data_IF_924240347033
#
_entry.id   IF_924240347033
#
_cell.length_a   1.000
_cell.length_b   1.000
_cell.length_c   1.000
_cell.angle_alpha   90.00
_cell.angle_beta   90.00
_cell.angle_gamma   90.00
#
_symmetry.space_group_name_H-M   'P 1'
#
loop_
_entity.id
_entity.type
_entity.pdbx_description
1 polymer ?
#
# COMPACT_ATOMS: atom_id res chain seq x y z
N UNK A 1 12.89 -7.72 -20.21
CA UNK A 1 12.68 -7.29 -18.94
C UNK A 1 10.56 -7.85 -18.12
N UNK A 2 10.39 -8.34 -17.59
CA UNK A 2 9.17 -8.25 -17.14
C UNK A 2 9.07 -7.18 -16.70
N UNK A 3 8.09 -6.27 -17.09
CA UNK A 3 7.57 -4.95 -16.30
C UNK A 3 7.15 -5.09 -14.84
N UNK A 4 7.69 -4.62 -14.29
CA UNK A 4 7.50 -4.58 -12.37
C UNK A 4 6.56 -3.56 -11.80
N UNK A 5 5.74 -4.04 -10.80
CA UNK A 5 5.01 -3.24 -9.95
C UNK A 5 5.57 -3.07 -8.88
N UNK A 6 6.13 -1.68 -8.28
CA UNK A 6 6.63 -1.73 -6.91
C UNK A 6 5.67 -1.60 -5.64
N UNK A 7 5.98 -2.26 -4.78
CA UNK A 7 4.65 -2.07 -3.62
C UNK A 7 5.47 -1.35 -2.71
N UNK A 8 5.38 -0.26 -2.16
CA UNK A 8 5.56 0.67 -1.10
C UNK A 8 4.66 0.68 -0.26
N UNK A 9 5.38 -0.16 1.23
CA UNK A 9 4.18 0.01 2.77
C UNK A 9 4.60 1.25 3.27
N UNK A 10 3.54 1.92 3.54
CA UNK A 10 3.00 2.80 4.53
C UNK A 10 2.80 2.82 6.28
N UNK A 11 2.43 1.31 6.45
CA UNK A 11 1.55 1.18 7.28
C UNK A 11 2.50 1.89 8.84
N UNK A 12 3.72 1.34 8.56
CA UNK A 12 4.78 2.30 10.06
C UNK A 12 4.67 3.59 9.54
N UNK A 13 4.16 4.37 9.29
CA UNK A 13 4.12 5.73 8.66
C UNK A 13 2.66 6.50 8.48
N UNK A 14 1.78 6.19 7.27
CA UNK A 14 0.29 6.43 7.03
C UNK A 14 -0.68 5.77 8.18
N UNK A 15 -0.14 4.26 8.08
CA UNK A 15 -1.10 3.73 8.80
C UNK A 15 -1.08 4.01 10.35
N UNK A 16 0.09 4.38 10.81
CA UNK A 16 0.27 4.74 12.27
C UNK A 16 -0.42 6.23 12.54
N UNK A 17 -0.63 6.96 11.50
CA UNK A 17 -2.11 8.50 11.84
C UNK A 17 -3.02 7.94 12.01
N UNK A 18 -3.68 7.06 11.89
CA UNK A 18 -4.93 6.23 12.29
C UNK A 18 -4.93 6.22 13.70
N UNK A 19 -6.38 7.28 13.96
CA UNK A 19 -6.54 7.29 15.42
C UNK A 19 -6.62 6.08 16.25
N UNK A 20 -5.77 5.94 17.35
CA UNK A 20 -5.59 4.95 18.30
C UNK A 20 -4.20 4.01 17.62
N UNK A 21 -3.70 3.78 16.50
CA UNK A 21 -3.05 2.48 15.43
C UNK A 21 -1.40 3.08 16.33
N UNK A 22 -1.40 3.92 16.97
CA UNK A 22 0.33 4.26 17.54
C UNK A 22 0.90 3.29 18.40
N UNK A 23 2.31 2.90 17.67
CA UNK A 23 2.76 1.80 17.58
C UNK A 23 4.20 2.30 18.51
N UNK A 24 4.94 1.18 19.31
CA UNK A 24 6.34 1.58 19.67
C UNK A 24 7.70 1.11 18.91
N UNK A 25 8.61 1.38 19.23
CA UNK A 25 9.73 1.04 18.22
C UNK A 25 10.19 -0.36 18.20
N UNK A 26 9.49 -1.33 18.99
CA UNK A 26 10.19 -2.55 19.02
C UNK A 26 8.47 -3.19 18.18
N UNK A 27 7.51 -2.80 18.28
CA UNK A 27 6.41 -2.98 17.35
C UNK A 27 7.00 -2.61 16.01
N UNK A 28 6.79 -1.55 15.98
CA UNK A 28 7.29 -0.99 14.24
C UNK A 28 8.04 -1.88 13.67
N UNK A 29 9.68 -2.20 14.62
CA UNK A 29 10.65 -3.24 13.97
C UNK A 29 9.71 -4.39 13.65
N UNK A 30 9.09 -5.26 14.73
CA UNK A 30 8.39 -6.64 14.26
C UNK A 30 7.99 -6.49 13.19
N UNK A 31 6.51 -5.63 12.83
CA UNK A 31 5.96 -5.49 11.61
C UNK A 31 7.10 -4.82 10.47
N UNK A 32 7.93 -4.59 10.55
CA UNK A 32 8.83 -4.18 9.72
C UNK A 32 9.79 -5.20 8.69
N UNK A 33 9.99 -6.19 9.96
CA UNK A 33 10.36 -7.63 9.81
C UNK A 33 9.64 -8.52 8.90
N UNK A 34 8.22 -8.30 8.87
CA UNK A 34 7.46 -9.04 8.79
C UNK A 34 6.75 -8.78 6.88
N UNK A 35 7.09 -7.41 7.27
CA UNK A 35 6.88 -7.10 5.62
C UNK A 35 8.00 -7.10 4.76
N UNK A 36 9.32 -7.14 5.10
CA UNK A 36 10.68 -7.27 4.51
C UNK A 36 10.30 -9.28 4.52
N UNK A 37 9.86 -9.86 5.14
CA UNK A 37 9.84 -11.33 4.57
C UNK A 37 8.44 -11.58 3.81
N UNK A 38 7.61 -10.57 3.67
CA UNK A 38 6.81 -10.64 2.48
C UNK A 38 7.24 -10.00 1.19
N UNK A 39 8.58 -9.55 1.38
CA UNK A 39 9.17 -9.08 0.03
C UNK A 39 8.71 -7.55 -0.38
N UNK A 40 8.05 -6.48 0.66
CA UNK A 40 7.75 -5.45 0.04
C UNK A 40 9.35 -4.90 -0.47
N UNK A 41 8.92 -4.17 -1.54
CA UNK A 41 9.75 -3.16 -2.15
C UNK A 41 10.52 -2.14 -1.27
N UNK A 42 9.55 -1.16 -1.30
CA UNK A 42 10.13 -0.13 0.22
C UNK A 42 9.09 -0.32 1.19
N UNK A 43 9.57 0.06 2.61
CA UNK A 43 9.24 0.28 4.08
C UNK A 43 9.49 1.85 3.97
N UNK A 44 8.15 2.50 4.30
CA UNK A 44 7.82 4.03 5.16
C UNK A 44 7.94 3.74 6.35
N UNK A 45 9.17 3.94 6.91
CA UNK A 45 9.27 3.37 8.91
C UNK A 45 8.92 4.13 9.74
N UNK A 46 8.59 5.76 8.99
CA UNK A 46 8.30 6.91 9.72
C UNK A 46 8.45 8.32 9.43
N UNK A 47 8.25 8.85 10.05
CA UNK A 47 8.66 10.58 10.12
C UNK A 47 9.63 11.16 10.85
N UNK A 48 10.93 11.02 10.96
CA UNK A 48 12.26 10.62 11.70
C UNK A 48 12.40 12.16 12.04
N UNK A 49 11.49 13.32 11.36
CA UNK A 49 11.66 14.33 11.97
C UNK A 49 10.18 15.09 13.15
N UNK A 50 9.62 14.03 13.20
CA UNK A 50 8.25 14.47 14.17
C UNK A 50 8.46 14.39 15.60
N UNK A 51 9.27 13.01 16.14
CA UNK A 51 10.00 13.49 17.80
C UNK A 51 11.26 12.71 17.52
N UNK A 52 11.99 12.55 18.69
CA UNK A 52 12.74 11.25 19.18
C UNK A 52 12.56 9.71 18.67
N UNK A 53 11.24 9.58 19.16
CA UNK A 53 10.99 8.12 19.13
C UNK A 53 11.28 7.94 17.73
N UNK A 54 10.24 8.56 16.58
CA UNK A 54 10.00 8.28 15.39
C UNK A 54 11.38 8.09 14.49
N UNK A 55 12.12 9.14 15.34
CA UNK A 55 13.75 9.05 14.48
C UNK A 55 14.65 7.60 14.69
N UNK A 56 14.41 7.29 15.83
CA UNK A 56 15.02 6.16 17.50
C UNK A 56 14.23 4.89 16.24
N UNK A 57 13.03 5.14 16.15
CA UNK A 57 12.50 4.01 15.51
C UNK A 57 12.65 3.32 13.83
N UNK A 58 12.68 4.69 13.09
CA UNK A 58 13.47 4.54 11.55
C UNK A 58 14.44 4.36 11.12
N UNK A 59 15.55 5.14 12.87
CA UNK A 59 16.85 4.25 12.22
C UNK A 59 17.12 2.76 13.25
N UNK A 60 16.52 2.23 13.51
CA UNK A 60 16.25 0.78 14.41
C UNK A 60 16.15 -0.46 12.97
N UNK A 61 14.81 0.53 12.25
CA UNK A 61 14.89 -0.02 11.20
C UNK A 61 15.17 0.07 9.84
N UNK A 62 16.09 1.24 9.93
CA UNK A 62 17.25 0.88 8.99
C UNK A 62 18.79 0.01 9.07
N UNK A 63 18.83 0.00 10.07
CA UNK A 63 20.25 -0.50 11.17
C UNK A 63 19.28 -2.50 10.70
N UNK A 64 17.84 -2.51 10.83
CA UNK A 64 17.82 -4.44 10.77
C UNK A 64 17.42 -4.89 9.53
N UNK A 65 16.48 -3.83 8.32
CA UNK A 65 16.43 -4.54 7.45
C UNK A 65 17.13 -4.21 5.73
N UNK A 66 17.27 -5.43 5.64
CA UNK A 66 18.69 -5.21 4.47
C UNK A 66 18.09 -5.76 3.04
N UNK A 67 16.97 -6.48 2.99
CA UNK A 67 16.32 -6.67 1.33
C UNK A 67 15.61 -5.80 0.69
N UNK A 68 14.80 -4.75 1.50
CA UNK A 68 14.02 -3.80 1.56
C UNK A 68 14.77 -2.42 1.45
N UNK A 69 13.51 -1.41 0.50
CA UNK A 69 14.17 -0.17 0.62
C UNK A 69 13.49 0.35 1.66
N UNK A 70 14.45 1.23 2.91
CA UNK A 70 13.70 1.89 4.14
C UNK A 70 13.78 3.42 4.15
N UNK A 71 12.47 3.73 3.73
CA UNK A 71 12.03 5.16 3.32
C UNK A 71 11.24 5.80 4.92
N UNK A 72 11.88 6.88 5.06
CA UNK A 72 11.75 8.23 5.71
C UNK A 72 11.17 9.61 5.25
N UNK A 73 9.38 9.41 5.47
CA UNK A 73 8.75 10.89 5.25
C UNK A 73 9.62 12.18 5.86
N UNK A 74 10.00 13.28 5.05
CA UNK A 74 10.28 14.79 5.52
C UNK A 74 9.28 15.51 4.64
N UNK A 75 9.31 16.74 5.71
CA UNK A 75 8.72 17.85 4.89
C UNK A 75 9.90 18.42 4.06
N UNK A 76 9.01 19.60 3.30
CA UNK A 76 10.05 20.04 2.43
C UNK A 76 11.02 21.16 2.47
N UNK A 77 11.77 21.16 4.14
CA UNK A 77 12.73 21.76 4.41
C UNK A 77 13.90 20.75 5.13
N UNK A 78 14.84 21.62 4.68
CA UNK A 78 16.66 21.42 5.11
C UNK A 78 16.43 20.27 6.90
N UNK A 79 15.62 20.49 7.64
CA UNK A 79 15.85 20.33 8.83
C UNK A 79 15.53 18.90 8.75
N UNK A 80 13.98 18.61 8.34
CA UNK A 80 13.48 17.33 8.62
C UNK A 80 14.00 16.49 7.07
N UNK A 81 14.72 17.01 6.65
CA UNK A 81 15.44 15.98 5.21
C UNK A 81 16.47 15.35 5.82
N UNK A 82 17.55 16.54 6.25
CA UNK A 82 18.75 16.22 7.18
C UNK A 82 18.36 15.29 8.81
N UNK A 83 17.09 15.44 8.90
CA UNK A 83 16.58 14.32 10.30
C UNK A 83 16.39 13.23 9.35
N UNK A 84 16.08 13.04 8.55
CA UNK A 84 15.60 11.69 7.51
C UNK A 84 16.93 11.46 7.12
N UNK A 85 18.07 11.86 6.69
CA UNK A 85 19.08 11.21 5.98
C UNK A 85 19.91 10.86 7.10
N UNK A 86 19.75 11.20 8.62
CA UNK A 86 20.54 10.70 9.39
C UNK A 86 20.30 9.29 9.98
N UNK A 87 18.56 9.19 9.99
CA UNK A 87 18.16 8.15 10.63
C UNK A 87 18.05 6.89 9.86
N UNK A 88 18.62 7.40 8.43
CA UNK A 88 18.87 6.17 7.03
C UNK A 88 20.13 5.93 7.33
N UNK A 89 20.95 5.95 7.80
CA UNK A 89 22.45 6.14 7.37
C UNK A 89 22.68 4.75 7.73
N UNK A 90 22.15 4.00 8.41
CA UNK A 90 22.30 2.30 8.64
C UNK A 90 21.69 1.24 7.52
N UNK A 91 21.36 1.97 6.90
CA UNK A 91 20.07 1.38 5.72
C UNK A 91 20.66 0.50 4.76
N UNK A 92 20.92 -0.39 3.95
CA UNK A 92 21.60 -0.85 2.61
C UNK A 92 21.51 0.18 1.41
N UNK A 93 19.90 0.04 1.86
CA UNK A 93 19.32 1.19 0.67
C UNK A 93 18.29 2.15 1.37
N UNK A 94 18.60 3.01 0.99
CA UNK A 94 17.71 4.42 1.98
C UNK A 94 16.99 5.52 0.86
N UNK A 95 15.49 5.86 1.17
CA UNK A 95 15.13 6.96 0.32
C UNK A 95 14.70 7.79 1.34
N UNK A 96 14.31 9.17 0.57
CA UNK A 96 13.95 10.30 1.37
C UNK A 96 12.55 10.36 0.23
N UNK A 97 11.23 9.99 1.56
CA UNK A 97 10.29 10.73 1.07
C UNK A 97 10.08 12.28 1.04
N UNK A 98 10.08 13.41 -0.09
CA UNK A 98 9.66 14.65 0.79
C UNK A 98 8.34 15.08 0.39
N UNK A 99 7.92 16.15 0.76
CA UNK A 99 5.92 16.73 0.22
C UNK A 99 6.23 18.03 0.85
N UNK A 100 4.98 18.57 -0.87
CA UNK A 100 4.68 19.99 -0.04
C UNK A 100 3.28 20.10 -1.05
N UNK A 101 2.57 20.89 -0.08
CA UNK A 101 1.07 20.66 -0.57
C UNK A 101 1.43 21.59 -2.16
N UNK A 102 0.36 21.25 -3.21
CA UNK A 102 0.17 22.16 -4.32
C UNK A 102 -1.18 22.32 -4.67
N UNK A 103 -2.41 21.55 -4.14
CA UNK A 103 -3.65 22.40 -4.45
C UNK A 103 -3.87 24.06 -4.04
N UNK A 104 -4.39 24.66 -4.84
CA UNK A 104 -4.69 26.24 -4.23
C UNK A 104 -5.16 26.54 -2.88
N UNK A 105 -6.04 25.37 -2.12
CA UNK A 105 -6.76 25.01 -0.99
C UNK A 105 -6.11 25.06 0.04
N UNK A 106 -4.45 24.18 -0.59
CA UNK A 106 -3.75 23.98 1.15
C UNK A 106 -2.88 25.54 0.89
N UNK A 107 -2.08 25.71 -0.69
CA UNK A 107 -1.56 26.15 -0.53
C UNK A 107 -1.70 28.03 0.12
N UNK A 108 -2.79 28.09 -0.06
CA UNK A 108 -3.35 29.81 0.63
C UNK A 108 -3.84 29.65 1.91
N UNK A 109 -4.51 27.88 2.10
CA UNK A 109 -4.68 27.85 3.81
C UNK A 109 -3.95 27.58 4.72
N UNK A 110 -3.25 26.52 4.23
CA UNK A 110 -2.19 25.68 5.23
C UNK A 110 -1.09 26.03 5.10
N UNK A 111 -0.09 26.36 4.42
CA UNK A 111 1.28 26.71 3.96
C UNK A 111 1.04 27.76 4.20
N UNK A 112 0.19 29.35 3.38
CA UNK A 112 0.08 30.15 3.40
C UNK A 112 1.36 31.01 2.44
N UNK A 113 1.68 30.67 1.39
CA UNK A 113 2.47 30.21 0.30
C UNK A 113 2.28 30.61 -0.79
N UNK A 114 2.75 31.63 -1.60
CA UNK A 114 2.58 31.58 -3.26
C UNK A 114 2.73 30.47 -4.04
N UNK A 115 2.07 30.15 -5.22
CA UNK A 115 2.65 29.06 -5.61
C UNK A 115 4.39 29.05 -6.40
N UNK A 116 4.79 30.22 -6.59
CA UNK A 116 6.25 30.43 -6.81
C UNK A 116 7.01 30.33 -5.56
N UNK A 117 6.55 30.50 -4.19
CA UNK A 117 7.22 29.91 -3.07
C UNK A 117 7.46 28.74 -3.07
N UNK A 118 6.16 27.89 -3.48
CA UNK A 118 5.66 26.39 -2.93
C UNK A 118 6.57 25.69 -4.11
N UNK A 119 6.80 26.33 -5.51
CA UNK A 119 7.75 25.79 -6.57
C UNK A 119 8.93 25.64 -6.26
N UNK A 120 9.68 26.87 -5.48
CA UNK A 120 11.41 27.00 -5.46
C UNK A 120 11.52 26.04 -4.30
N UNK A 121 10.29 25.73 -2.96
CA UNK A 121 10.66 25.23 -2.26
C UNK A 121 10.84 23.79 -2.60
N UNK A 122 10.05 23.14 -3.26
CA UNK A 122 10.17 21.61 -3.64
C UNK A 122 11.04 21.21 -4.31
N UNK A 123 11.88 22.58 -5.39
CA UNK A 123 13.02 22.28 -6.28
C UNK A 123 14.06 22.31 -5.15
N UNK A 124 14.53 22.96 -4.58
CA UNK A 124 15.16 23.24 -3.50
C UNK A 124 14.96 21.79 -2.13
N UNK A 125 14.50 21.30 -2.16
CA UNK A 125 13.82 20.03 -1.17
C UNK A 125 14.49 19.12 -1.88
N UNK A 126 13.72 18.82 -2.94
CA UNK A 126 14.28 17.95 -3.08
C UNK A 126 16.04 17.89 -3.79
N UNK A 127 16.82 19.28 -4.49
CA UNK A 127 17.90 18.72 -4.65
C UNK A 127 18.86 18.89 -3.08
N UNK A 128 18.42 19.14 -1.95
CA UNK A 128 18.93 18.90 -1.09
C UNK A 128 18.78 17.49 -0.91
N UNK A 129 17.62 16.89 -0.63
CA UNK A 129 17.48 15.59 -0.24
C UNK A 129 18.28 13.97 -1.14
N UNK A 130 18.80 14.67 -2.11
CA UNK A 130 19.36 14.23 -3.55
C UNK A 130 20.76 14.50 -3.41
N UNK A 131 21.41 15.59 -2.54
CA UNK A 131 22.78 15.10 -2.06
C UNK A 131 22.89 14.19 -1.14
N UNK A 132 22.07 14.31 -0.29
CA UNK A 132 22.00 13.16 0.71
C UNK A 132 22.20 11.78 0.43
N UNK A 133 21.05 11.57 -0.32
CA UNK A 133 20.40 9.97 -0.75
C UNK A 133 20.37 9.72 -2.05
N UNK A 134 20.60 8.85 -2.63
CA UNK A 134 20.39 8.32 -3.88
C UNK A 134 19.03 8.59 -4.70
N UNK A 135 18.19 8.03 -3.63
CA UNK A 135 16.98 7.84 -4.01
C UNK A 135 15.98 8.47 -3.19
N UNK A 136 15.18 9.85 -4.14
CA UNK A 136 14.28 10.51 -3.57
C UNK A 136 12.90 10.34 -4.39
N UNK A 137 12.28 10.01 -3.20
CA UNK A 137 10.53 10.32 -3.26
C UNK A 137 10.04 11.80 -3.44
N UNK A 138 9.16 12.41 -4.32
CA UNK A 138 8.57 13.73 -4.27
C UNK A 138 7.09 13.18 -4.33
N UNK A 139 6.24 13.58 -3.13
CA UNK A 139 4.68 14.07 -3.18
C UNK A 139 4.80 14.99 -3.78
N UNK A 140 3.91 15.48 -4.33
CA UNK A 140 2.66 16.91 -4.65
C UNK A 140 1.30 16.66 -3.78
N UNK A 141 1.51 17.14 -2.25
CA UNK A 141 0.55 16.73 -1.36
C UNK A 141 -0.85 17.39 -1.94
N UNK A 142 -2.17 16.78 -1.93
CA UNK A 142 -3.43 17.32 -2.54
C UNK A 142 -3.28 17.21 -4.37
N UNK A 143 -2.79 15.92 -4.86
CA UNK A 143 -2.32 17.00 -5.57
C UNK A 143 -3.27 16.19 -6.94
N UNK A 144 -4.11 15.61 -6.89
CA UNK A 144 -5.16 15.29 -7.13
C UNK A 144 -5.93 16.29 -7.59
N UNK A 145 -6.46 17.32 -6.92
CA UNK A 145 -7.07 18.40 -6.81
C UNK A 145 -5.87 19.71 -7.06
N UNK A 146 -4.72 19.48 -7.19
CA UNK A 146 -3.86 20.71 -7.72
C UNK A 146 -4.48 21.29 -9.30
N UNK A 147 -4.14 22.01 -9.54
CA UNK A 147 -4.01 22.81 -10.69
C UNK A 147 -3.23 21.87 -12.15
N UNK A 148 -3.29 21.50 -12.63
CA UNK A 148 -2.56 20.48 -14.00
C UNK A 148 -1.55 21.41 -14.52
N UNK A 149 -1.41 22.91 -14.71
CA UNK A 149 -0.68 23.23 -15.54
C UNK A 149 0.99 23.53 -14.19
N UNK A 150 0.10 23.77 -13.52
CA UNK A 150 1.11 24.45 -11.70
C UNK A 150 1.40 22.74 -11.83
N UNK A 151 0.84 21.48 -11.79
CA UNK A 151 1.25 20.28 -11.28
C UNK A 151 2.21 19.83 -12.23
N UNK A 152 2.70 19.92 -13.60
CA UNK A 152 2.98 20.17 -14.56
C UNK A 152 4.56 20.65 -14.72
N UNK A 153 4.19 21.66 -14.41
CA UNK A 153 5.73 22.29 -14.13
C UNK A 153 6.56 22.39 -12.35
N UNK A 154 5.78 21.71 -11.71
CA UNK A 154 6.26 21.32 -10.51
C UNK A 154 7.07 20.25 -10.57
N UNK A 155 6.61 19.55 -11.34
CA UNK A 155 6.77 17.78 -11.28
C UNK A 155 8.01 17.87 -12.32
N UNK A 156 8.03 18.23 -13.53
CA UNK A 156 8.96 18.73 -14.17
C UNK A 156 10.29 18.78 -13.47
N UNK A 157 10.11 19.90 -12.64
CA UNK A 157 11.20 21.10 -11.83
C UNK A 157 11.76 19.97 -10.87
N UNK A 158 10.94 19.17 -10.32
CA UNK A 158 11.36 17.91 -9.36
C UNK A 158 12.28 16.92 -9.61
N UNK A 159 11.44 16.90 -10.93
CA UNK A 159 12.72 15.00 -11.59
C UNK A 159 13.89 16.10 -12.19
N UNK A 160 13.62 17.27 -12.57
CA UNK A 160 15.07 17.64 -13.14
C UNK A 160 16.52 18.20 -12.15
N UNK A 161 15.59 18.44 -10.81
CA UNK A 161 16.37 18.00 -9.52
C UNK A 161 17.06 16.91 -9.07
N UNK A 162 16.39 15.74 -9.58
CA UNK A 162 16.72 14.01 -9.29
C UNK A 162 15.66 13.83 -8.39
N UNK A 163 14.41 13.76 -8.69
CA UNK A 163 13.71 12.69 -7.81
C UNK A 163 13.75 11.73 -8.80
N UNK A 164 13.61 10.43 -8.12
CA UNK A 164 13.59 9.37 -8.68
C UNK A 164 12.26 8.70 -8.73
N UNK A 165 11.47 8.93 -7.85
CA UNK A 165 9.80 8.72 -7.50
C UNK A 165 9.13 9.97 -7.93
N UNK A 166 7.99 10.31 -8.44
CA UNK A 166 7.10 10.74 -8.66
C UNK A 166 5.80 9.95 -7.87
N UNK A 167 5.28 10.55 -6.55
CA UNK A 167 4.04 9.76 -5.98
C UNK A 167 2.81 10.94 -6.27
N UNK A 168 1.73 10.78 -6.57
CA UNK A 168 0.76 11.84 -7.08
C UNK A 168 -0.40 11.07 -5.87
N UNK A 169 -0.49 12.06 -4.77
CA UNK A 169 -1.98 11.39 -4.10
C UNK A 169 -3.22 11.77 -4.35
N UNK A 170 -3.87 10.86 -3.90
CA UNK A 170 -5.61 11.23 -3.72
C UNK A 170 -5.54 11.70 -2.26
N UNK A 171 -5.23 12.84 -1.67
CA UNK A 171 -5.25 12.72 -0.17
C UNK A 171 -6.33 12.66 0.58
N UNK A 172 -7.50 13.20 -0.09
CA UNK A 172 -8.79 13.26 0.47
C UNK A 172 -9.64 11.93 0.19
N UNK A 173 -9.30 10.94 -1.05
CA UNK A 173 -10.28 9.92 -1.11
C UNK A 173 -11.64 10.73 -1.87
N UNK A 174 -10.93 11.30 -3.15
CA UNK A 174 -12.15 12.15 -3.64
C UNK A 174 -12.17 11.61 -5.42
N UNK A 175 -11.21 10.78 -6.19
CA UNK A 175 -11.17 10.24 -7.02
C UNK A 175 -11.28 9.25 -7.40
N UNK A 176 -12.10 9.03 -8.81
CA UNK A 176 -13.08 8.07 -9.36
C UNK A 176 -12.13 7.26 -10.18
N UNK A 177 -11.93 6.07 -10.54
CA UNK A 177 -10.85 5.42 -10.88
C UNK A 177 -10.44 5.45 -12.21
N UNK A 178 -11.68 6.15 -13.37
CA UNK A 178 -11.45 6.40 -14.61
C UNK A 178 -10.85 7.58 -15.16
N UNK A 179 -11.31 9.04 -14.06
CA UNK A 179 -10.79 9.94 -14.20
C UNK A 179 -9.10 10.11 -13.52
N UNK A 180 -8.91 9.31 -12.09
CA UNK A 180 -7.79 9.17 -11.52
C UNK A 180 -6.64 8.37 -12.49
N UNK A 181 -7.44 7.37 -13.11
CA UNK A 181 -6.12 6.70 -14.38
C UNK A 181 -5.94 7.60 -15.35
N UNK A 182 -6.97 8.49 -15.70
CA UNK A 182 -6.42 9.49 -16.48
C UNK A 182 -5.64 10.30 -16.51
N UNK A 183 -5.82 11.10 -15.09
CA UNK A 183 -4.95 11.89 -14.39
C UNK A 183 -3.60 11.73 -14.79
N UNK A 184 -2.97 11.09 -14.18
CA UNK A 184 -2.28 10.14 -14.27
C UNK A 184 -1.35 9.84 -15.24
N UNK A 185 -2.48 9.41 -16.43
CA UNK A 185 -1.40 9.29 -17.74
C UNK A 185 -1.49 10.85 -18.51
N UNK A 186 -2.40 11.51 -18.13
CA UNK A 186 -1.93 12.99 -18.84
C UNK A 186 -0.99 13.65 -17.98
N UNK A 187 -0.84 13.61 -16.67
CA UNK A 187 0.85 13.96 -16.33
C UNK A 187 2.06 13.71 -17.05
N UNK A 188 1.80 12.07 -17.20
CA UNK A 188 3.07 11.54 -17.76
C UNK A 188 3.26 12.40 -19.40
N UNK A 189 2.40 12.00 -19.97
CA UNK A 189 2.30 12.77 -21.51
C UNK A 189 2.59 13.90 -21.64
N UNK A 190 1.97 14.89 -20.57
CA UNK A 190 2.52 16.76 -20.85
C UNK A 190 4.13 16.92 -19.88
N UNK A 191 4.58 15.81 -19.30
CA UNK A 191 5.77 16.45 -18.44
C UNK A 191 7.06 15.75 -19.05
N UNK A 192 8.14 16.55 -20.01
CA UNK A 192 8.57 16.51 -21.15
C UNK A 192 10.00 14.86 -20.47
N UNK A 193 9.94 15.19 -19.14
CA UNK A 193 11.03 14.40 -18.33
C UNK A 193 10.69 13.22 -18.01
N UNK A 194 9.32 12.48 -17.77
CA UNK A 194 8.75 12.04 -16.78
C UNK A 194 8.87 10.59 -16.77
N UNK A 195 9.88 10.00 -18.05
CA UNK A 195 10.60 9.04 -18.64
C UNK A 195 11.77 8.62 -17.09
N UNK A 196 12.53 9.48 -16.77
CA UNK A 196 13.42 10.06 -15.87
C UNK A 196 12.90 9.46 -14.45
N UNK A 197 11.67 9.22 -14.25
CA UNK A 197 11.26 9.14 -12.73
C UNK A 197 10.25 7.64 -13.16
N UNK A 198 10.47 6.82 -11.80
CA UNK A 198 8.76 6.70 -11.74
C UNK A 198 7.84 7.07 -10.85
N UNK A 199 6.82 6.17 -11.46
CA UNK A 199 5.47 7.18 -11.34
C UNK A 199 4.90 6.76 -10.53
N UNK A 200 4.00 6.86 -9.45
CA UNK A 200 3.88 6.08 -7.79
C UNK A 200 2.57 7.17 -7.53
N UNK A 201 1.77 6.34 -7.29
CA UNK A 201 -0.02 5.97 -6.70
C UNK A 201 -0.29 6.37 -5.49
N UNK A 202 -0.67 7.10 -4.92
CA UNK A 202 -1.00 7.12 -3.21
C UNK A 202 -2.76 7.71 -3.29
N UNK A 203 -3.69 6.55 -2.76
CA UNK A 203 -5.07 6.57 -3.01
C UNK A 203 -5.69 6.33 -1.22
N UNK A 204 -6.50 7.60 -1.02
CA UNK A 204 -7.30 7.15 0.30
C UNK A 204 -8.67 6.78 -0.05
N UNK A 205 -9.18 6.14 0.88
CA UNK A 205 -10.39 5.36 1.40
C UNK A 205 -11.79 6.09 1.92
N UNK A 206 -12.13 7.38 1.45
CA UNK A 206 -12.89 8.11 1.95
C UNK A 206 -13.84 7.58 1.16
N UNK A 207 -14.36 7.60 -0.32
CA UNK A 207 -15.30 7.12 -1.06
C UNK A 207 -15.60 5.24 -1.32
N UNK A 208 -14.58 4.44 -0.66
CA UNK A 208 -14.30 3.08 -0.51
C UNK A 208 -13.64 2.56 -2.51
N UNK A 209 -12.91 3.68 -2.40
CA UNK A 209 -12.22 3.11 -4.26
C UNK A 209 -10.87 3.47 -4.01
N UNK A 210 -10.39 3.06 -3.01
CA UNK A 210 -8.75 3.64 -2.54
C UNK A 210 -8.17 2.52 -4.16
N UNK A 211 -8.12 1.35 -3.65
CA UNK A 211 -7.95 0.00 -4.49
C UNK A 211 -8.09 0.14 -5.86
N UNK A 212 -9.41 0.46 -6.14
CA UNK A 212 -9.67 0.69 -7.72
C UNK A 212 -9.04 1.84 -8.67
N UNK A 213 -8.86 3.23 -7.69
CA UNK A 213 -7.74 4.07 -7.67
C UNK A 213 -7.19 3.85 -8.59
N UNK A 214 -5.95 3.19 -7.46
CA UNK A 214 -4.62 2.88 -7.47
C UNK A 214 -4.49 1.72 -8.56
N UNK A 215 -5.11 0.37 -8.90
CA UNK A 215 -4.90 -0.20 -9.97
C UNK A 215 -5.75 0.85 -11.36
N UNK A 216 -6.52 1.40 -11.36
CA UNK A 216 -6.17 2.21 -12.34
C UNK A 216 -5.38 3.12 -12.95
N UNK A 217 -4.67 3.93 -11.86
CA UNK A 217 -3.29 4.54 -11.94
C UNK A 217 -2.02 3.92 -12.36
N UNK A 218 -2.37 2.24 -11.91
CA UNK A 218 -1.16 1.53 -12.60
C UNK A 218 -1.65 1.27 -14.11
N UNK A 219 -3.01 0.49 -14.07
CA UNK A 219 -3.47 0.13 -15.89
C UNK A 219 -3.72 1.07 -16.84
N UNK A 220 -4.39 2.58 -16.21
CA UNK A 220 -4.21 3.62 -17.06
C UNK A 220 -3.27 4.56 -16.80
N UNK A 221 -2.95 4.99 -15.89
CA UNK A 221 -2.11 5.93 -15.71
C UNK A 221 -0.52 5.35 -15.86
N UNK A 222 -0.50 3.97 -16.32
CA UNK A 222 1.11 3.14 -16.16
C UNK A 222 2.01 3.60 -15.05
N UNK A 223 1.29 3.89 -13.68
CA UNK A 223 2.17 3.91 -12.91
C UNK A 223 3.11 2.79 -12.44
N UNK A 224 4.03 2.58 -11.93
CA UNK A 224 4.63 1.31 -11.58
C UNK A 224 5.21 1.25 -10.18
N UNK A 225 4.53 2.00 -9.19
CA UNK A 225 4.53 1.84 -7.73
C UNK A 225 3.48 2.45 -7.16
N UNK A 226 2.89 1.51 -6.25
CA UNK A 226 1.48 1.93 -5.40
C UNK A 226 1.77 2.24 -3.81
N UNK A 227 1.42 3.05 -3.28
CA UNK A 227 1.90 3.19 -2.10
C UNK A 227 0.43 2.34 -1.19
N UNK A 228 0.50 1.17 -0.46
CA UNK A 228 -0.45 1.22 0.04
C UNK A 228 -0.15 0.63 1.41
N UNK A 229 -1.09 0.22 2.30
CA UNK A 229 -1.28 -0.30 3.90
C UNK A 229 -1.36 -1.73 4.24
N UNK A 230 -1.20 -2.56 5.31
CA UNK A 230 -1.50 -3.72 5.65
C UNK A 230 -2.84 -3.01 5.86
N UNK A 231 -3.83 -4.10 5.80
CA UNK A 231 -5.48 -4.07 5.89
C UNK A 231 -6.10 -2.66 5.61
N UNK A 232 -5.71 -2.21 4.70
CA UNK A 232 -5.94 -0.42 4.30
C UNK A 232 -5.81 0.28 5.58
N UNK A 233 -4.88 0.25 6.71
CA UNK A 233 -5.24 0.97 7.34
C UNK A 233 -4.70 2.61 7.24
N UNK A 234 -5.23 3.32 7.78
CA UNK A 234 -4.64 4.94 8.00
C UNK A 234 -5.37 6.13 8.30
N UNK A 235 -5.24 7.13 7.76
CA UNK A 235 -6.25 8.35 8.54
C UNK A 235 -7.60 8.04 7.91
N UNK A 236 -8.59 8.17 8.39
CA UNK A 236 -10.02 8.35 7.79
C UNK A 236 -10.72 7.17 8.02
N UNK A 237 -10.96 7.51 6.76
CA UNK A 237 -10.97 5.53 6.67
C UNK A 237 -10.30 4.67 5.63
N UNK A 238 -9.14 4.98 5.75
CA UNK A 238 -7.60 4.72 5.36
C UNK A 238 -7.24 4.66 3.88
N UNK A 239 -5.98 4.06 3.89
CA UNK A 239 -5.58 3.72 2.92
C UNK A 239 -5.54 3.05 1.43
N UNK A 240 -5.19 2.31 0.70
CA UNK A 240 -5.32 1.56 -0.38
C UNK A 240 -4.44 0.24 0.30
N UNK A 241 -5.27 -0.91 0.30
CA UNK A 241 -5.29 -2.12 1.69
C UNK A 241 -4.17 -3.04 0.64
N UNK A 242 -3.02 -3.25 0.74
CA UNK A 242 -1.38 -4.01 0.48
C UNK A 242 -2.28 -5.41 -0.46
N UNK A 243 -2.93 -6.48 0.37
CA UNK A 243 -3.14 -7.61 0.20
C UNK A 243 -4.29 -7.71 -1.09
N UNK A 244 -5.10 -6.22 -1.19
CA UNK A 244 -6.14 -6.06 -2.20
C UNK A 244 -5.50 -6.23 -3.73
N UNK A 245 -3.89 -5.12 -3.77
CA UNK A 245 -3.42 -4.73 -4.55
C UNK A 245 -2.80 -6.09 -4.97
N UNK A 246 -1.91 -6.85 -4.30
CA UNK A 246 -1.21 -7.89 -4.81
C UNK A 246 -2.10 -9.01 -5.55
N UNK A 247 -3.24 -9.32 -4.78
CA UNK A 247 -3.53 -10.57 -5.21
C UNK A 247 -4.28 -9.68 -6.31
N UNK A 248 -5.07 -8.77 -6.47
CA UNK A 248 -5.84 -8.35 -7.63
C UNK A 248 -4.42 -8.58 -8.78
N UNK A 249 -3.71 -7.71 -8.58
CA UNK A 249 -2.45 -8.18 -9.96
C UNK A 249 -2.28 -8.95 -10.19
N UNK A 250 -1.92 -10.30 -8.77
CA UNK A 250 -1.22 -11.84 -9.29
C UNK A 250 -2.22 -12.56 -9.87
N UNK A 251 -3.92 -12.68 -9.50
CA UNK A 251 -4.67 -13.05 -10.05
C UNK A 251 -5.14 -13.01 -11.46
N UNK A 252 -4.89 -11.42 -12.05
CA UNK A 252 -5.52 -10.43 -13.20
C UNK A 252 -4.23 -10.68 -13.85
N UNK A 253 -2.87 -11.31 -13.67
CA UNK A 253 -1.70 -11.34 -14.67
C UNK A 253 -1.76 -11.37 -15.87
N UNK A 254 -2.96 -12.18 -16.55
CA UNK A 254 -3.36 -11.59 -18.00
C UNK A 254 -3.66 -10.16 -18.08
N UNK A 255 -4.55 -9.76 -17.07
CA UNK A 255 -5.25 -8.32 -17.21
C UNK A 255 -3.64 -7.30 -17.62
N UNK A 256 -3.24 -7.40 -16.08
CA UNK A 256 -1.70 -6.46 -15.93
C UNK A 256 -0.51 -6.94 -16.48
N UNK A 257 -0.12 -7.40 -16.66
CA UNK A 257 1.45 -7.93 -17.59
C UNK A 257 2.06 -7.67 -16.43
N UNK A 258 2.14 -7.54 -15.22
CA UNK A 258 3.09 -7.23 -14.27
C UNK A 258 3.43 -8.23 -13.06
N UNK A 259 4.99 -8.06 -13.04
CA UNK A 259 5.53 -8.60 -11.88
C UNK A 259 5.84 -8.28 -10.67
N UNK A 260 5.74 -8.44 -9.37
CA UNK A 260 5.80 -7.95 -8.09
C UNK A 260 7.02 -9.18 -7.57
N UNK A 261 7.57 -8.75 -6.24
CA UNK A 261 8.63 -9.48 -6.16
C UNK A 261 7.50 -9.82 -4.54
N UNK A 262 6.26 -9.34 -4.21
CA UNK A 262 6.09 -9.72 -2.61
C UNK A 262 5.56 -11.58 -2.67
N UNK A 263 5.85 -12.28 -1.42
CA UNK A 263 5.68 -13.13 -1.37
C UNK A 263 4.74 -13.54 -1.17
N UNK A 264 3.00 -14.07 -1.52
CA UNK A 264 2.04 -13.76 -0.73
C UNK A 264 1.84 -14.54 0.46
N UNK A 265 2.22 -15.65 0.50
CA UNK A 265 2.07 -16.32 1.96
C UNK A 265 1.97 -16.03 3.03
N UNK A 266 2.65 -15.02 3.21
CA UNK A 266 2.56 -14.12 4.22
C UNK A 266 1.90 -13.29 4.85
N UNK A 267 0.59 -13.00 3.63
CA UNK A 267 0.12 -11.68 3.24
C UNK A 267 -0.71 -11.72 4.95
N UNK A 268 -1.46 -13.08 5.03
CA UNK A 268 -2.18 -13.43 6.56
C UNK A 268 -1.75 -12.80 8.10
N UNK A 269 -0.24 -13.08 7.77
CA UNK A 269 0.64 -13.76 9.17
C UNK A 269 1.10 -11.69 8.88
N UNK A 270 1.15 -10.89 7.94
CA UNK A 270 1.44 -9.74 8.40
C UNK A 270 -0.21 -8.77 8.46
N UNK A 271 -1.14 -9.09 7.92
CA UNK A 271 -2.51 -8.62 8.82
C UNK A 271 -2.79 -8.67 9.90
N UNK A 272 -2.74 -10.64 10.41
CA UNK A 272 -3.05 -10.45 11.90
C UNK A 272 -1.58 -9.62 12.71
N UNK A 273 -0.64 -9.36 12.85
CA UNK A 273 0.64 -9.00 12.96
C UNK A 273 -0.05 -7.61 13.80
N UNK A 274 -0.25 -6.91 12.18
CA UNK A 274 -0.69 -5.32 12.22
C UNK A 274 -2.37 -5.27 13.36
N UNK A 275 -2.88 -6.19 12.96
CA UNK A 275 -4.17 -5.46 13.55
C UNK A 275 -3.95 -6.39 14.98
N UNK A 276 -3.17 -7.38 15.48
CA UNK A 276 -3.42 -7.53 17.08
C UNK A 276 -2.13 -6.83 17.34
N UNK A 277 -1.43 -5.70 17.05
CA UNK A 277 -0.65 -4.78 17.67
C UNK A 277 -1.17 -3.13 17.67
N UNK A 278 -2.32 -3.45 16.59
CA UNK A 278 -2.81 -1.56 16.39
C UNK A 278 -4.36 -1.94 16.90
N UNK A 279 -4.35 -3.08 17.92
CA UNK A 279 -6.05 -3.58 17.85
C UNK A 279 -7.23 -3.07 17.04
N UNK A 280 -6.90 -2.53 15.72
CA UNK A 280 -7.28 -2.96 14.31
C UNK A 280 -8.05 -3.86 14.38
N UNK A 281 -9.45 -4.35 14.49
CA UNK A 281 -9.96 -5.53 13.91
C UNK A 281 -10.24 -5.77 12.80
N UNK A 282 -9.65 -6.59 11.94
CA UNK A 282 -10.48 -6.93 10.72
C UNK A 282 -11.49 -7.44 10.67
N UNK A 283 -12.43 -7.02 9.97
CA UNK A 283 -13.69 -7.24 9.19
C UNK A 283 -13.40 -8.70 8.69
N UNK A 284 -14.70 -9.62 9.32
CA UNK A 284 -14.81 -11.05 8.81
C UNK A 284 -14.61 -11.24 7.31
N UNK A 285 -15.74 -9.84 6.52
CA UNK A 285 -15.78 -10.57 5.06
C UNK A 285 -14.72 -9.95 4.37
N UNK A 286 -13.71 -8.93 4.87
CA UNK A 286 -12.90 -7.92 4.01
C UNK A 286 -12.00 -9.17 3.18
N UNK A 287 -11.90 -8.57 2.21
CA UNK A 287 -10.80 -9.41 0.99
C UNK A 287 -9.96 -9.87 1.64
N UNK A 288 -9.47 -11.00 0.57
CA UNK A 288 -8.17 -12.22 1.01
C UNK A 288 -7.96 -12.15 2.59
N UNK A 289 -7.68 -11.54 3.76
CA UNK A 289 -7.10 -11.49 5.09
C UNK A 289 -8.77 -11.59 5.51
N UNK A 290 -9.72 -11.07 5.39
CA UNK A 290 -11.07 -11.81 6.25
C UNK A 290 -11.06 -13.24 6.61
N UNK A 291 -11.68 -13.30 8.45
CA UNK A 291 -11.69 -14.81 8.10
C UNK A 291 -13.04 -15.69 7.71
N UNK A 292 -13.86 -15.02 6.38
CA UNK A 292 -14.66 -15.31 5.65
C UNK A 292 -14.12 -15.32 4.08
N UNK A 293 -12.63 -15.10 3.94
CA UNK A 293 -12.63 -14.81 2.78
C UNK A 293 -12.46 -15.89 2.17
N UNK A 294 -12.21 -17.68 2.77
CA UNK A 294 -12.32 -18.65 1.76
C UNK A 294 -13.08 -19.57 2.89
N UNK A 295 -14.39 -19.01 3.69
CA UNK A 295 -15.50 -19.67 4.12
C UNK A 295 -16.47 -19.50 3.54
N UNK A 296 -17.27 -21.25 3.12
CA UNK A 296 -18.57 -21.48 2.33
C UNK A 296 -19.55 -22.04 3.25
N UNK A 297 -20.53 -21.27 3.02
CA UNK A 297 -21.92 -21.53 3.96
C UNK A 297 -23.07 -22.12 2.92
N UNK A 298 -23.30 -21.25 2.05
CA UNK A 298 -24.23 -22.03 1.04
C UNK A 298 -23.83 -23.03 -0.05
N UNK A 299 -25.36 -24.52 0.64
CA UNK A 299 -24.98 -25.53 0.38
C UNK A 299 -24.34 -25.95 -1.43
N UNK A 300 -24.97 -24.95 -2.11
CA UNK A 300 -24.77 -24.52 -3.78
C UNK A 300 -23.48 -24.54 -4.38
N UNK A 301 -22.84 -23.69 -3.31
CA UNK A 301 -21.56 -22.87 -3.24
C UNK A 301 -19.91 -24.79 -2.59
N UNK A 302 -20.94 -25.04 -1.82
CA UNK A 302 -19.89 -25.81 -0.88
C UNK A 302 -20.30 -26.90 -1.84
N UNK A 303 -21.17 -27.62 -2.79
CA UNK A 303 -21.00 -28.31 -3.17
C UNK A 303 -19.96 -28.42 -4.70
N UNK A 304 -20.39 -27.16 -5.06
CA UNK A 304 -19.64 -26.85 -6.12
C UNK A 304 -18.18 -26.82 -6.11
N UNK A 305 -17.54 -26.23 -4.77
CA UNK A 305 -16.43 -26.29 -4.16
C UNK A 305 -16.09 -27.68 -4.08
N UNK A 306 -16.43 -28.33 -3.29
CA UNK A 306 -16.31 -29.90 -3.22
C UNK A 306 -15.83 -30.77 -4.96
N UNK A 307 -16.88 -30.17 -5.77
CA UNK A 307 -16.76 -31.16 -7.00
C UNK A 307 -15.24 -30.19 -8.13
N UNK A 308 -15.25 -29.13 -7.90
CA UNK A 308 -14.19 -28.33 -8.30
C UNK A 308 -14.07 -27.10 -7.49
N UNK A 309 -12.56 -26.78 -6.81
CA UNK A 309 -12.25 -25.47 -5.89
C UNK A 309 -12.62 -24.51 -7.11
N UNK A 310 -11.99 -24.51 -7.82
CA UNK A 310 -12.31 -23.12 -9.27
C UNK A 310 -13.93 -22.77 -9.85
N UNK A 311 -14.79 -23.37 -9.28
CA UNK A 311 -16.32 -22.93 -9.33
C UNK A 311 -16.28 -21.78 -8.32
N UNK A 312 -15.73 -21.50 -7.52
CA UNK A 312 -16.17 -20.38 -6.77
C UNK A 312 -15.12 -19.58 -5.80
N UNK A 313 -13.79 -20.44 -6.30
CA UNK A 313 -12.59 -19.53 -6.00
C UNK A 313 -11.56 -19.27 -6.56
N UNK A 314 -11.21 -18.27 -6.83
CA UNK A 314 -10.18 -17.51 -7.90
C UNK A 314 -8.16 -17.27 -7.50
N UNK A 315 -8.88 -17.58 -6.17
CA UNK A 315 -7.42 -18.05 -5.73
C UNK A 315 -7.58 -18.63 -4.75
N UNK A 316 -5.96 -19.32 -3.73
CA UNK A 316 -6.71 -20.10 -2.86
C UNK A 316 -6.09 -19.74 -1.40
N UNK A 317 -6.92 -20.36 -0.23
CA UNK A 317 -6.34 -19.82 1.13
C UNK A 317 -4.76 -20.10 1.50
N UNK A 318 -4.27 -21.08 0.93
CA UNK A 318 -2.98 -21.68 0.97
C UNK A 318 -1.62 -20.47 0.46
N UNK A 319 -2.29 -19.78 -0.69
CA UNK A 319 -1.46 -19.04 -1.51
C UNK A 319 -1.16 -17.54 -0.65
N UNK A 320 -2.11 -17.02 0.20
CA UNK A 320 -2.21 -15.87 1.21
C UNK A 320 -1.93 -16.36 2.60
N UNK A 321 -1.25 -17.65 2.66
CA UNK A 321 -1.31 -18.07 4.19
C UNK A 321 -2.39 -18.34 5.14
N UNK A 322 -3.51 -18.77 4.76
CA UNK A 322 -4.57 -19.60 5.03
C UNK A 322 -3.98 -21.19 5.26
N UNK A 323 -4.71 -22.27 6.24
CA UNK A 323 -3.94 -23.37 6.12
C UNK A 323 -5.25 -23.93 5.33
N UNK A 324 -6.36 -23.45 5.23
CA UNK A 324 -7.09 -24.09 4.41
C UNK A 324 -8.69 -23.81 3.87
N UNK A 325 -9.36 -23.53 3.04
CA UNK A 325 -10.82 -23.01 2.99
C UNK A 325 -11.19 -23.68 4.44
N UNK A 326 -12.68 -23.26 4.52
CA UNK A 326 -13.60 -23.36 5.56
C UNK A 326 -14.70 -23.61 4.94
N UNK A 327 -15.34 -24.89 5.33
CA UNK A 327 -16.72 -25.84 4.74
C UNK A 327 -17.64 -25.14 6.35
N UNK A 328 -18.46 -24.24 6.60
CA UNK A 328 -19.18 -24.08 7.74
C UNK A 328 -20.45 -24.07 7.52
N UNK A 329 -20.97 -25.52 8.57
CA UNK A 329 -22.27 -25.99 8.49
C UNK A 329 -23.53 -24.90 9.20
N UNK A 330 -23.91 -24.35 8.46
CA UNK A 330 -25.39 -23.81 9.22
C UNK A 330 -26.75 -24.62 8.25
N UNK A 331 -27.51 -23.59 8.83
CA UNK A 331 -28.81 -23.84 8.39
C UNK A 331 -29.47 -24.23 6.92
N UNK A 332 -28.28 -23.18 6.26
CA UNK A 332 -28.28 -23.39 4.71
C UNK A 332 -27.29 -24.39 3.85
N UNK A 333 -26.41 -25.34 4.98
CA UNK A 333 -25.58 -26.63 4.38
C UNK A 333 -26.38 -27.44 3.78
N UNK A 334 -25.47 -27.61 2.55
CA UNK A 334 -26.48 -29.58 1.37
C UNK A 334 -25.56 -30.27 2.53
N UNK A 335 -26.95 -31.74 1.91
CA UNK A 335 -26.10 -32.85 2.42
C UNK A 335 -24.62 -33.65 2.32
N UNK A 336 -24.35 -33.25 1.24
CA UNK A 336 -22.98 -33.11 0.79
C UNK A 336 -21.74 -32.56 1.87
N UNK A 337 -22.06 -31.23 2.17
CA UNK A 337 -21.33 -30.32 3.25
C UNK A 337 -21.23 -31.39 4.70
N UNK A 338 -22.27 -31.80 4.69
CA UNK A 338 -22.43 -32.94 6.44
C UNK A 338 -21.80 -33.90 6.20
N UNK A 339 -21.97 -34.80 5.33
CA UNK A 339 -21.56 -35.87 4.55
C UNK A 339 -20.15 -35.83 4.86
N UNK A 340 -19.12 -34.63 4.41
CA UNK A 340 -17.86 -34.44 4.39
C UNK A 340 -16.95 -34.48 6.11
N UNK A 341 -18.58 -33.45 6.75
CA UNK A 341 -18.09 -32.76 8.22
C UNK A 341 -17.56 -34.08 8.94
N UNK A 342 -18.70 -35.08 8.64
CA UNK A 342 -19.06 -36.05 9.61
C UNK A 342 -17.63 -37.32 9.11
N UNK A 343 -17.10 -37.50 7.59
CA UNK A 343 -16.27 -38.11 7.77
C UNK A 343 -15.16 -37.42 8.35
N UNK A 344 -14.72 -35.97 8.08
CA UNK A 344 -13.75 -35.04 9.06
C UNK A 344 -13.89 -35.40 10.50
N UNK A 345 -14.42 -36.00 10.97
CA UNK A 345 -15.06 -36.23 12.35
C UNK A 345 -14.77 -37.65 12.97
N UNK A 346 -14.57 -38.56 11.70
CA UNK A 346 -14.04 -39.60 11.24
C UNK A 346 -15.30 -40.87 12.05
N UNK A 347 -16.84 -39.52 11.28
CA UNK A 347 -17.84 -40.81 11.58
C UNK A 347 -18.21 -40.87 10.26
N UNK A 348 -18.42 -42.80 9.63
CA UNK A 348 -18.60 -43.10 9.01
C UNK A 348 -20.67 -43.15 9.07
N UNK A 349 -20.93 -42.58 8.11
CA UNK A 349 -22.60 -43.04 7.74
C UNK A 349 -23.12 -43.71 7.05
N UNK A 350 -23.71 -45.15 7.74
CA UNK A 350 -23.81 -46.46 7.09
C UNK A 350 -25.02 -46.29 5.92
N UNK A 351 -25.98 -45.68 5.83
CA UNK A 351 -26.78 -45.09 4.92
C UNK A 351 -27.27 -43.87 4.47
N UNK A 352 -27.83 -43.69 3.06
CA UNK A 352 -28.25 -42.23 3.11
C UNK A 352 -29.68 -41.96 3.54
N UNK A 353 -30.10 -42.43 4.94
CA UNK A 353 -31.00 -42.50 5.65
C UNK A 353 -30.59 -41.98 7.19
N UNK A 354 -29.60 -41.85 7.01
CA UNK A 354 -28.80 -41.65 8.55
C UNK A 354 -28.09 -40.25 8.46
#
# INVERSE_FOLDING_TARGET
MADKLIIFDTTLRDGEQSPGASMNRDEKLRIARQLERLRVDVIEAGFAASSNGDFEAVQAIANAIKDSTVCSLSRANDRDISRAAEALKGANSGRIHTFIATSELHMEKKLRMTPDQVFEQAKQSVRFARNLVADVEFSPEDGYRSDMDFLCKILEAVIAEGATTINVPDTVGYAVPELYGQFIKTLRERIPNSDKAIWSVHCHNDLGMAVANSLAGVKLGGARQVECTINGLGERAGNCSLEEIVMAVKTRKDYFGLEMNIDPVHIVAASRMVSQTTGFVVQPNKAVVGANAFAHASGIHQDGVLKARDTYEIMRAEDVGWSANKIVLGKLSGRNAFKQRMQELGVVLESESE
#
